data_IF_508638964604
#
_entry.id   IF_508638964604
#
_cell.length_a   1.000
_cell.length_b   1.000
_cell.length_c   1.000
_cell.angle_alpha   90.00
_cell.angle_beta   90.00
_cell.angle_gamma   90.00
#
_symmetry.space_group_name_H-M   'P 1'
#
loop_
_entity.id
_entity.type
_entity.pdbx_description
1 polymer ?
#
# COMPACT_ATOMS: atom_id res chain seq x y z
N UNK A 1 26.81 0.87 -15.83
CA UNK A 1 25.73 0.02 -15.70
C UNK A 1 24.09 0.68 -15.16
N UNK A 2 22.85 0.71 -15.90
CA UNK A 2 21.92 0.93 -15.46
C UNK A 2 21.21 0.34 -14.33
N UNK A 3 21.17 0.37 -13.13
CA UNK A 3 20.63 -0.64 -12.22
C UNK A 3 19.05 -0.43 -12.46
N UNK A 4 18.22 -1.60 -12.19
CA UNK A 4 17.06 -2.19 -12.63
C UNK A 4 16.26 -1.12 -11.54
N UNK A 5 15.27 0.01 -11.15
CA UNK A 5 14.69 0.75 -10.27
C UNK A 5 14.07 -0.41 -9.52
N UNK A 6 14.18 -0.34 -7.94
CA UNK A 6 13.45 -0.97 -6.96
C UNK A 6 13.84 -3.03 -7.16
N UNK A 7 15.02 -3.16 -8.10
CA UNK A 7 15.85 -4.13 -7.87
C UNK A 7 16.05 -4.75 -6.47
N UNK A 8 16.72 -5.73 -5.46
CA UNK A 8 17.35 -5.73 -4.64
C UNK A 8 18.93 -5.08 -4.71
N UNK A 9 19.42 -4.85 -5.48
CA UNK A 9 20.75 -4.41 -5.97
C UNK A 9 20.48 -2.75 -5.85
N UNK A 10 19.57 -2.39 -6.61
CA UNK A 10 19.18 -0.67 -6.63
C UNK A 10 18.52 -0.32 -5.21
N UNK A 11 18.01 -1.41 -4.30
CA UNK A 11 17.18 -0.70 -2.91
C UNK A 11 18.54 -0.70 -2.06
N UNK A 12 19.58 -1.37 -3.01
CA UNK A 12 20.80 -1.96 -1.69
C UNK A 12 21.96 -0.73 -2.16
N UNK A 13 21.96 -0.38 -3.23
CA UNK A 13 22.54 0.53 -3.28
C UNK A 13 22.25 2.13 -2.94
N UNK A 14 20.93 2.36 -2.74
CA UNK A 14 20.14 3.27 -2.61
C UNK A 14 20.15 3.23 -0.98
N UNK A 15 19.82 2.22 0.05
CA UNK A 15 20.31 1.97 1.10
C UNK A 15 21.81 2.65 1.34
N UNK A 16 23.08 2.37 0.89
CA UNK A 16 24.18 3.32 1.26
C UNK A 16 24.00 4.45 0.75
N UNK A 17 23.03 5.19 0.31
CA UNK A 17 23.81 6.47 -0.35
C UNK A 17 22.90 7.75 0.98
N UNK A 18 23.94 8.72 1.62
CA UNK A 18 23.43 9.52 2.35
C UNK A 18 22.78 11.31 2.12
N UNK A 19 22.32 11.46 2.51
CA UNK A 19 21.40 13.00 2.45
C UNK A 19 22.91 13.82 1.65
N UNK A 20 22.82 14.52 0.76
CA UNK A 20 23.91 15.36 -0.11
C UNK A 20 24.88 14.98 -1.01
N UNK A 21 24.06 13.30 -1.22
CA UNK A 21 24.71 12.60 -2.27
C UNK A 21 24.03 12.84 -3.65
N UNK A 22 24.64 13.61 -4.54
CA UNK A 22 24.01 13.67 -5.85
C UNK A 22 23.12 12.49 -6.75
N UNK A 23 23.25 11.30 -6.07
CA UNK A 23 22.22 9.92 -6.31
C UNK A 23 21.49 9.87 -5.57
N UNK A 24 20.88 10.30 -4.24
CA UNK A 24 20.27 10.42 -3.28
C UNK A 24 18.99 10.57 -3.56
N UNK A 25 17.94 9.94 -3.64
CA UNK A 25 16.58 10.07 -3.40
C UNK A 25 15.94 10.11 -2.65
N UNK A 26 15.35 11.68 -2.46
CA UNK A 26 14.38 11.75 -0.75
C UNK A 26 13.42 10.83 -0.94
N UNK A 27 12.78 11.15 0.81
CA UNK A 27 11.42 10.15 0.86
C UNK A 27 10.34 10.22 0.30
N UNK A 28 9.89 11.45 -0.39
CA UNK A 28 8.81 11.45 -1.33
C UNK A 28 8.78 11.37 -2.66
N UNK A 29 9.90 11.58 -3.21
CA UNK A 29 10.14 10.90 -4.67
C UNK A 29 10.44 9.47 -4.33
N UNK A 30 10.88 8.97 -3.92
CA UNK A 30 10.93 7.31 -3.65
C UNK A 30 9.50 6.82 -3.35
N UNK A 31 8.60 7.43 -2.71
CA UNK A 31 7.48 6.90 -2.54
C UNK A 31 6.36 7.15 -4.52
N UNK A 32 6.56 8.09 -4.80
CA UNK A 32 6.34 8.93 -6.18
C UNK A 32 6.82 7.74 -7.35
N UNK A 33 8.28 7.44 -7.38
CA UNK A 33 8.51 6.57 -8.52
C UNK A 33 8.50 5.32 -7.87
N UNK A 34 8.29 5.14 -6.97
CA UNK A 34 7.38 3.45 -6.69
C UNK A 34 5.89 3.02 -6.78
N UNK A 35 5.50 4.06 -6.54
CA UNK A 35 3.94 4.29 -7.38
C UNK A 35 3.96 4.12 -8.95
N UNK A 36 4.31 4.82 -9.55
CA UNK A 36 4.85 4.97 -11.12
C UNK A 36 5.17 3.75 -11.42
N UNK A 37 6.09 2.86 -10.68
CA UNK A 37 6.50 1.74 -10.93
C UNK A 37 5.63 0.44 -11.09
N UNK A 38 4.57 0.49 -9.43
CA UNK A 38 3.75 -0.35 -9.16
C UNK A 38 2.81 -0.64 -10.28
N UNK A 39 2.46 1.25 -10.52
CA UNK A 39 1.31 1.28 -11.87
C UNK A 39 1.75 0.74 -13.22
N UNK A 40 2.80 0.77 -13.65
CA UNK A 40 3.50 0.57 -15.22
C UNK A 40 3.27 -0.90 -15.07
N UNK A 41 3.48 -1.63 -13.85
CA UNK A 41 3.48 -2.95 -13.80
C UNK A 41 1.70 -3.92 -13.73
N UNK A 42 0.96 -2.96 -13.71
CA UNK A 42 -0.25 -3.40 -13.08
C UNK A 42 -1.04 -3.44 -11.99
N UNK A 43 -0.07 -3.49 -10.64
CA UNK A 43 0.03 -3.39 -9.73
C UNK A 43 -0.51 -2.37 -8.55
N UNK A 44 -1.34 -2.92 -7.75
CA UNK A 44 -2.30 -2.22 -6.96
C UNK A 44 -0.78 -1.28 -6.02
N UNK A 45 -1.44 -0.13 -5.79
CA UNK A 45 -0.58 0.85 -5.02
C UNK A 45 -1.36 0.65 -3.86
N UNK A 46 -0.45 0.35 -2.77
CA UNK A 46 -1.26 0.48 -1.48
C UNK A 46 -0.35 0.99 -0.22
N UNK A 47 -0.51 1.09 0.56
CA UNK A 47 -0.10 1.82 1.65
C UNK A 47 1.32 1.20 2.05
N UNK A 48 0.52 -0.08 2.62
CA UNK A 48 1.56 -1.32 3.06
C UNK A 48 2.99 -1.56 2.03
N UNK A 49 2.83 -1.58 0.78
CA UNK A 49 3.68 -2.10 -0.38
C UNK A 49 4.62 -0.61 -0.40
N UNK A 50 4.11 0.14 -0.56
CA UNK A 50 5.04 1.22 -0.27
C UNK A 50 5.67 1.83 1.22
N UNK A 51 5.17 1.15 2.08
CA UNK A 51 5.82 1.42 3.61
C UNK A 51 7.14 -0.21 3.58
N UNK A 52 6.70 -1.00 2.85
CA UNK A 52 7.33 -2.36 2.55
C UNK A 52 8.89 -1.89 2.23
N UNK A 53 8.62 -0.82 1.19
CA UNK A 53 9.56 -0.45 0.24
C UNK A 53 10.17 0.33 0.81
N UNK A 54 9.76 1.20 1.89
CA UNK A 54 10.09 2.08 2.48
C UNK A 54 11.36 1.74 3.76
N UNK A 55 10.72 0.62 4.40
CA UNK A 55 11.26 -0.29 5.23
C UNK A 55 12.77 -1.08 5.12
N UNK A 56 12.75 -1.69 3.36
CA UNK A 56 13.78 -2.03 3.12
C UNK A 56 14.92 -1.51 2.92
N UNK A 57 14.82 0.13 2.86
CA UNK A 57 16.22 0.94 2.69
C UNK A 57 16.74 1.04 4.01
N UNK A 58 16.19 1.06 4.96
CA UNK A 58 16.41 1.06 6.19
C UNK A 58 17.22 2.31 6.86
N UNK A 59 16.58 3.48 6.11
CA UNK A 59 17.37 5.06 6.32
C UNK A 59 16.73 5.97 7.50
N UNK A 60 16.16 4.99 8.49
CA UNK A 60 15.56 5.58 9.40
C UNK A 60 14.09 5.54 8.91
N UNK A 61 13.29 4.95 7.84
CA UNK A 61 12.21 4.97 7.62
C UNK A 61 11.41 4.15 8.09
N UNK A 62 11.97 3.58 9.21
CA UNK A 62 11.22 2.08 9.78
C UNK A 62 9.50 2.65 10.39
N UNK A 63 9.36 1.73 11.45
CA UNK A 63 7.81 1.59 11.67
C UNK A 63 7.64 2.95 12.64
N UNK A 64 7.92 4.52 12.34
CA UNK A 64 7.71 5.42 12.74
C UNK A 64 7.46 6.38 10.89
N UNK A 65 7.65 5.89 9.85
CA UNK A 65 7.37 6.56 8.68
C UNK A 65 5.48 6.44 9.03
N UNK A 66 5.22 7.61 8.98
CA UNK A 66 3.76 8.35 9.52
C UNK A 66 2.66 8.29 7.97
N UNK A 67 2.22 7.92 8.28
CA UNK A 67 0.82 7.38 7.40
C UNK A 67 0.75 8.82 5.99
N UNK A 68 0.99 9.98 7.24
CA UNK A 68 0.67 11.21 6.25
C UNK A 68 1.87 11.50 5.20
N UNK A 69 2.25 10.84 6.45
CA UNK A 69 4.37 11.29 4.72
C UNK A 69 4.21 10.39 3.69
N UNK A 70 3.70 9.26 3.68
CA UNK A 70 3.03 8.24 2.22
C UNK A 70 1.85 9.13 1.79
N UNK A 71 1.21 9.26 2.39
CA UNK A 71 0.10 10.36 1.66
C UNK A 71 0.37 11.76 1.00
N UNK A 72 1.15 12.45 1.70
CA UNK A 72 1.97 12.92 0.86
C UNK A 72 2.70 13.01 -0.56
N UNK A 73 3.59 12.13 -0.64
CA UNK A 73 4.30 11.15 -1.75
C UNK A 73 3.40 10.76 -2.70
N UNK A 74 2.20 10.18 -2.25
CA UNK A 74 0.94 9.93 -2.88
C UNK A 74 0.09 10.46 -3.52
N UNK A 75 0.04 11.74 -3.37
CA UNK A 75 -0.87 12.54 -3.52
C UNK A 75 -1.19 12.97 -4.94
N UNK A 76 -0.29 13.05 -5.84
CA UNK A 76 -0.04 12.89 -7.49
C UNK A 76 -0.86 11.77 -7.55
N UNK A 77 -0.57 10.23 -7.32
CA UNK A 77 -1.07 9.16 -7.68
C UNK A 77 -2.74 9.31 -7.37
N UNK A 78 -3.15 10.25 -6.17
CA UNK A 78 -4.65 10.21 -5.78
C UNK A 78 -4.96 11.10 -6.51
N UNK A 79 -4.37 12.17 -7.34
CA UNK A 79 -5.46 13.17 -7.86
C UNK A 79 -5.20 12.75 -9.66
N UNK A 80 -4.13 11.81 -10.14
CA UNK A 80 -4.12 11.13 -11.58
C UNK A 80 -5.24 10.11 -11.18
N UNK A 81 -6.06 9.78 -10.31
CA UNK A 81 -6.91 8.56 -10.29
C UNK A 81 -6.08 7.27 -10.58
N UNK A 82 -5.01 7.25 -10.42
CA UNK A 82 -4.08 6.06 -10.25
C UNK A 82 -3.62 5.08 -9.27
N UNK A 83 -4.50 6.05 -7.98
CA UNK A 83 -4.91 5.43 -6.92
C UNK A 83 -6.27 5.17 -6.29
N UNK A 84 -7.20 4.13 -6.39
CA UNK A 84 -8.74 4.68 -5.84
C UNK A 84 -8.49 5.83 -5.03
N UNK A 85 -9.51 6.80 -5.24
CA UNK A 85 -9.65 8.01 -4.11
C UNK A 85 -10.04 7.51 -2.80
N UNK A 86 -10.72 6.43 -2.28
CA UNK A 86 -10.26 5.64 -1.29
C UNK A 86 -9.78 4.34 -1.13
N UNK A 87 -9.19 3.63 -0.70
CA UNK A 87 -8.91 1.88 -1.16
C UNK A 87 -10.17 1.61 -0.20
N UNK A 88 -11.31 1.68 -0.22
CA UNK A 88 -12.65 0.94 0.12
C UNK A 88 -12.32 0.01 0.71
N UNK A 89 -11.63 -1.03 0.99
CA UNK A 89 -11.18 -2.43 1.90
C UNK A 89 -10.49 -3.56 0.70
N UNK A 90 -10.40 -4.60 1.09
CA UNK A 90 -10.19 -6.05 0.74
C UNK A 90 -11.66 -6.10 0.04
N UNK A 91 -12.40 -6.77 -1.07
CA UNK A 91 -13.67 -7.00 -0.98
C UNK A 91 -14.05 -8.21 -0.32
N UNK A 92 -15.47 -8.26 0.04
CA UNK A 92 -16.05 -9.19 1.11
C UNK A 92 -16.93 -9.96 0.50
N UNK A 93 -16.76 -11.28 0.45
CA UNK A 93 -18.18 -12.29 0.45
C UNK A 93 -19.03 -12.42 1.54
N UNK A 94 -20.13 -12.41 1.59
CA UNK A 94 -20.54 -12.87 2.69
C UNK A 94 -22.00 -13.44 2.16
N UNK A 95 -21.83 -14.68 2.56
CA UNK A 95 -22.75 -15.41 1.81
C UNK A 95 -22.94 -15.29 0.23
N UNK A 96 -23.81 -14.88 -0.36
CA UNK A 96 -24.32 -14.82 -1.89
C UNK A 96 -24.03 -12.90 -2.04
N UNK A 97 -23.79 -12.59 -0.73
CA UNK A 97 -23.72 -10.95 -1.19
C UNK A 97 -21.76 -10.71 -1.39
N UNK A 98 -21.94 -9.42 -2.16
CA UNK A 98 -20.51 -9.27 -2.36
C UNK A 98 -20.24 -7.20 -2.36
N UNK A 99 -19.56 -7.19 -1.08
CA UNK A 99 -19.18 -5.93 -0.60
C UNK A 99 -18.03 -5.44 -1.02
N UNK A 100 -18.13 -4.08 -1.88
CA UNK A 100 -16.65 -3.42 -1.98
C UNK A 100 -16.05 -3.39 -0.88
N UNK A 101 -15.90 -3.81 0.13
CA UNK A 101 -14.91 -3.32 1.43
C UNK A 101 -15.31 -3.99 2.92
N UNK A 102 -14.73 -4.29 3.99
CA UNK A 102 -15.30 -4.73 5.28
C UNK A 102 -16.01 -3.53 5.49
N UNK A 103 -16.02 -2.08 5.46
CA UNK A 103 -17.13 -1.56 6.13
C UNK A 103 -18.09 -1.35 5.08
N UNK A 104 -18.05 -2.02 4.28
CA UNK A 104 -19.43 -1.49 3.12
C UNK A 104 -19.94 -3.32 3.72
N UNK A 105 -19.69 -4.35 4.15
CA UNK A 105 -20.00 -5.53 4.75
C UNK A 105 -20.79 -5.37 6.43
N UNK A 106 -20.03 -4.39 7.41
CA UNK A 106 -20.59 -4.18 7.89
C UNK A 106 -21.94 -3.32 7.97
N UNK A 107 -22.32 -2.59 7.40
CA UNK A 107 -23.21 -1.78 6.73
C UNK A 107 -24.42 -2.37 6.33
N UNK A 108 -23.83 -3.26 5.69
CA UNK A 108 -24.87 -3.93 4.91
C UNK A 108 -25.49 -5.28 5.83
N UNK A 109 -24.89 -5.68 6.18
CA UNK A 109 -25.07 -6.90 7.70
C UNK A 109 -25.40 -6.64 9.33
N UNK A 110 -25.49 -5.23 9.29
CA UNK A 110 -25.51 -4.23 10.14
C UNK A 110 -24.86 -4.89 11.52
N UNK A 111 -23.53 -4.61 11.71
CA UNK A 111 -22.19 -5.28 12.45
C UNK A 111 -21.28 -4.54 12.22
N UNK A 112 -20.42 -4.36 13.56
CA UNK A 112 -19.19 -3.77 13.33
C UNK A 112 -18.15 -4.38 12.78
N UNK A 113 -17.03 -3.44 12.22
CA UNK A 113 -16.33 -4.21 11.23
C UNK A 113 -14.97 -4.53 11.76
N UNK A 114 -14.94 -4.75 13.08
CA UNK A 114 -14.16 -5.48 13.71
C UNK A 114 -14.80 -7.32 14.10
N UNK A 115 -16.37 -7.18 13.68
CA UNK A 115 -17.16 -8.41 13.93
C UNK A 115 -16.69 -9.30 12.26
N UNK A 116 -16.56 -8.28 11.48
CA UNK A 116 -16.49 -9.05 9.76
C UNK A 116 -15.06 -9.43 9.65
N UNK A 117 -14.15 -8.63 10.60
CA UNK A 117 -12.70 -8.95 10.37
C UNK A 117 -12.50 -10.61 11.19
N UNK A 118 -13.15 -10.16 12.46
CA UNK A 118 -13.55 -11.74 13.18
C UNK A 118 -13.69 -12.65 12.15
N UNK A 119 -14.89 -12.67 11.57
CA UNK A 119 -15.87 -13.37 11.12
C UNK A 119 -14.97 -14.48 9.66
N UNK A 120 -13.98 -13.30 9.16
CA UNK A 120 -13.33 -13.61 8.16
C UNK A 120 -12.31 -14.73 8.54
N UNK A 121 -11.35 -14.02 9.75
CA UNK A 121 -10.01 -14.47 9.99
C UNK A 121 -10.09 -16.12 11.09
N UNK A 122 -11.66 -16.68 11.35
CA UNK A 122 -12.23 -17.52 12.17
C UNK A 122 -12.88 -18.60 11.18
N UNK A 123 -13.09 -17.88 9.81
CA UNK A 123 -13.46 -18.31 8.46
C UNK A 123 -14.46 -19.41 8.44
N UNK A 124 -15.60 -18.27 9.14
CA UNK A 124 -17.07 -18.52 9.41
C UNK A 124 -17.53 -18.76 8.10
N UNK A 125 -18.31 -20.11 7.75
CA UNK A 125 -18.95 -20.25 6.63
C UNK A 125 -19.33 -18.53 5.91
N UNK A 126 -19.41 -18.94 4.44
CA UNK A 126 -19.46 -17.58 4.16
C UNK A 126 -18.84 -16.15 4.24
N UNK A 127 -17.85 -16.11 4.96
CA UNK A 127 -17.23 -14.88 4.76
C UNK A 127 -15.74 -15.15 4.79
N UNK A 128 -15.59 -14.01 3.42
CA UNK A 128 -13.78 -14.30 2.89
C UNK A 128 -13.78 -13.03 2.80
N UNK A 129 -12.59 -12.93 2.23
CA UNK A 129 -11.77 -11.58 1.04
C UNK A 129 -11.81 -12.69 -0.54
N UNK A 130 -12.38 -11.68 -1.29
CA UNK A 130 -12.00 -11.47 -2.46
C UNK A 130 -11.10 -11.06 -3.03
N UNK A 131 -9.50 -11.14 -3.47
CA UNK A 131 -8.61 -10.41 -4.18
C UNK A 131 -8.91 -10.36 -5.17
#
# INVERSE_FOLDING_TARGET
>A
MRREPFSPEWIAWQAGLRPGDGSFVSKVKLVRDYADHLASRGERITYERVRAMLDSLDRGYGPQTSRQEIHQGLQHALIGRQLPLRPNGRRVRVGDRLYRSIRAAAKGEHCRQSAVAERIAKGEPGWSFID
#
